data_IF_476262079139
#
_entry.id   IF_476262079139
#
_cell.length_a   1.000
_cell.length_b   1.000
_cell.length_c   1.000
_cell.angle_alpha   90.00
_cell.angle_beta   90.00
_cell.angle_gamma   90.00
#
_symmetry.space_group_name_H-M   'P 1'
#
loop_
_entity.id
_entity.type
_entity.pdbx_description
1 polymer ?
#
# COMPACT_ATOMS: atom_id res chain seq x y z
N UNK A 1 -7.10 5.56 83.11
CA UNK A 1 -7.39 4.51 82.02
C UNK A 1 -7.93 4.90 80.87
N UNK A 2 -6.95 5.14 80.08
CA UNK A 2 -7.27 6.46 78.44
C UNK A 2 -7.28 4.88 77.54
N UNK A 3 -8.72 4.61 77.48
CA UNK A 3 -8.75 3.73 76.30
C UNK A 3 -8.65 4.61 74.66
N UNK A 4 -7.62 4.08 74.15
CA UNK A 4 -7.23 4.19 72.34
C UNK A 4 -8.22 3.63 71.85
N UNK A 5 -8.90 4.01 70.66
CA UNK A 5 -9.74 3.71 69.71
C UNK A 5 -8.82 3.64 68.38
N UNK A 6 -8.50 2.58 67.68
CA UNK A 6 -7.81 2.62 66.83
C UNK A 6 -8.75 2.56 65.43
N UNK A 7 -8.83 3.19 64.65
CA UNK A 7 -9.74 3.17 63.22
C UNK A 7 -8.85 2.72 62.40
N UNK A 8 -9.07 1.40 61.83
CA UNK A 8 -8.61 1.46 60.75
C UNK A 8 -9.24 1.65 59.91
N UNK A 9 -8.64 2.49 58.37
CA UNK A 9 -9.33 2.91 57.13
C UNK A 9 -8.94 1.77 56.24
N UNK A 10 -9.79 1.20 55.90
CA UNK A 10 -10.23 0.39 54.75
C UNK A 10 -10.04 0.95 53.46
N UNK A 11 -8.63 0.99 52.56
CA UNK A 11 -8.82 1.82 51.35
C UNK A 11 -8.91 0.69 50.38
N UNK A 12 -10.07 0.70 49.85
CA UNK A 12 -10.64 0.05 48.80
C UNK A 12 -9.96 0.38 47.41
N UNK A 13 -8.87 0.22 47.09
CA UNK A 13 -8.56 0.38 45.53
C UNK A 13 -9.28 -0.40 44.45
N UNK A 14 -10.19 0.27 43.69
CA UNK A 14 -10.97 -0.25 42.47
C UNK A 14 -9.86 -0.14 41.55
N UNK A 15 -9.13 -1.33 41.41
CA UNK A 15 -8.27 -1.19 39.74
C UNK A 15 -9.57 -1.89 39.24
N UNK A 16 -9.37 -0.49 38.01
CA UNK A 16 -10.22 -0.45 36.98
C UNK A 16 -9.16 -1.67 36.02
N UNK A 17 -9.55 -2.66 36.07
CA UNK A 17 -8.33 -4.10 34.80
C UNK A 17 -9.56 -3.57 33.43
N UNK A 18 -8.73 -3.22 32.08
CA UNK A 18 -9.35 -3.61 31.30
C UNK A 18 -9.76 -4.69 31.12
N UNK A 19 -11.29 -5.27 30.13
CA UNK A 19 -11.92 -6.10 30.21
C UNK A 19 -10.65 -6.64 28.91
N UNK A 20 -11.09 -8.04 28.75
CA UNK A 20 -9.98 -9.13 27.85
C UNK A 20 -10.70 -8.57 26.42
N UNK A 21 -11.78 -8.21 26.04
CA UNK A 21 -12.47 -7.89 24.77
C UNK A 21 -11.63 -6.47 24.43
N UNK A 22 -11.10 -5.43 25.42
CA UNK A 22 -10.53 -4.58 25.03
C UNK A 22 -8.95 -4.69 24.84
N UNK A 23 -8.31 -5.98 25.22
CA UNK A 23 -7.42 -5.87 25.36
C UNK A 23 -7.04 -6.73 23.99
N UNK A 24 -8.09 -7.71 23.45
CA UNK A 24 -8.07 -8.65 22.33
C UNK A 24 -7.89 -7.42 20.94
N UNK A 25 -9.14 -6.22 21.43
CA UNK A 25 -9.19 -5.53 20.46
C UNK A 25 -8.24 -4.45 19.59
N UNK A 26 -7.25 -3.93 20.97
CA UNK A 26 -5.83 -3.49 21.15
C UNK A 26 -5.07 -4.60 20.05
N UNK A 27 -4.99 -5.37 21.08
CA UNK A 27 -4.19 -6.54 20.23
C UNK A 27 -4.07 -6.86 18.38
N UNK A 28 -5.13 -6.55 18.15
CA UNK A 28 -5.56 -7.09 16.51
C UNK A 28 -5.66 -5.90 15.51
N UNK A 29 -5.47 -5.12 15.75
CA UNK A 29 -5.64 -3.72 15.06
C UNK A 29 -3.94 -3.47 14.56
N UNK A 30 -3.01 -4.08 15.06
CA UNK A 30 -1.31 -3.49 14.44
C UNK A 30 -1.13 -4.63 13.65
N UNK A 31 -1.35 -5.54 13.26
CA UNK A 31 -0.75 -6.40 12.63
C UNK A 31 -1.89 -7.65 11.25
N UNK A 32 -2.77 -6.19 11.00
CA UNK A 32 -3.82 -6.79 9.83
C UNK A 32 -3.23 -7.32 8.58
N UNK A 33 -3.63 -8.52 8.31
CA UNK A 33 -3.25 -8.85 6.74
C UNK A 33 -3.73 -8.25 5.54
N UNK A 34 -3.57 -8.33 4.07
CA UNK A 34 -4.28 -7.71 3.32
C UNK A 34 -6.03 -8.14 3.04
N UNK A 35 -5.85 -9.98 3.73
CA UNK A 35 -7.18 -10.25 3.54
C UNK A 35 -7.97 -9.95 4.60
N UNK A 36 -7.43 -9.38 5.44
CA UNK A 36 -8.21 -8.89 6.74
C UNK A 36 -8.32 -7.38 6.52
N UNK A 37 -7.75 -6.53 6.18
CA UNK A 37 -7.97 -5.13 5.58
C UNK A 37 -8.66 -4.95 4.84
N UNK A 38 -8.92 -5.79 4.01
CA UNK A 38 -9.96 -5.54 2.76
C UNK A 38 -11.18 -6.27 2.73
N UNK A 39 -11.38 -6.87 3.79
CA UNK A 39 -12.43 -7.30 4.51
C UNK A 39 -13.30 -6.09 5.51
N UNK A 40 -13.06 -5.13 5.59
CA UNK A 40 -13.45 -3.85 6.68
C UNK A 40 -14.07 -2.99 6.15
N UNK A 41 -15.23 -3.41 6.11
CA UNK A 41 -16.18 -2.14 5.00
C UNK A 41 -16.00 -0.60 5.42
N UNK A 42 -15.77 -0.70 6.25
CA UNK A 42 -15.64 0.93 6.77
C UNK A 42 -14.11 1.50 6.68
N UNK A 43 -13.30 0.68 6.20
CA UNK A 43 -11.92 0.92 6.03
C UNK A 43 -11.82 1.19 4.10
N UNK A 44 -12.36 2.84 3.70
CA UNK A 44 -12.15 3.38 2.84
C UNK A 44 -10.84 3.37 2.38
N UNK A 45 -10.81 3.49 0.94
CA UNK A 45 -9.68 3.06 0.06
C UNK A 45 -9.62 4.37 -0.92
N UNK A 46 -8.19 5.42 -0.69
CA UNK A 46 -8.25 6.29 -1.58
C UNK A 46 -6.78 5.78 -2.80
N UNK A 47 -6.71 6.69 -4.06
CA UNK A 47 -5.56 6.79 -4.43
C UNK A 47 -4.78 8.52 -4.08
N UNK A 48 -3.54 8.12 -3.95
CA UNK A 48 -3.37 9.55 -3.33
C UNK A 48 -1.86 10.15 -3.90
N UNK A 49 -2.09 11.60 -4.54
CA UNK A 49 -0.24 11.90 -5.30
C UNK A 49 -0.31 13.03 -4.06
N UNK A 50 -1.31 13.67 -3.18
CA UNK A 50 -0.67 14.49 -2.78
C UNK A 50 -0.03 16.19 -2.95
N UNK A 51 0.49 16.39 -4.33
CA UNK A 51 1.48 17.50 -4.61
C UNK A 51 0.91 18.40 -4.61
N UNK A 52 1.17 19.37 -4.45
CA UNK A 52 0.80 20.66 -4.05
C UNK A 52 1.32 22.06 -5.83
N UNK A 53 1.37 21.50 -6.71
CA UNK A 53 1.34 21.88 -7.42
C UNK A 53 1.62 20.85 -8.85
N UNK A 54 1.16 22.05 -10.16
CA UNK A 54 0.88 21.29 -11.33
C UNK A 54 2.13 20.22 -12.19
N UNK A 55 3.60 20.27 -11.46
CA UNK A 55 4.07 19.33 -12.17
C UNK A 55 5.00 18.56 -10.52
N UNK A 56 4.77 17.08 -11.04
CA UNK A 56 5.43 16.20 -10.07
C UNK A 56 6.69 16.38 -9.70
N UNK A 57 7.93 16.50 -10.30
CA UNK A 57 8.67 17.19 -9.73
C UNK A 57 8.52 18.28 -8.27
N UNK A 58 7.76 18.34 -8.20
CA UNK A 58 7.67 19.31 -6.55
C UNK A 58 6.99 18.43 -5.52
N UNK A 59 7.71 17.98 -4.75
CA UNK A 59 7.33 16.74 -4.12
C UNK A 59 6.71 17.22 -2.59
N UNK A 60 5.81 16.90 -2.09
CA UNK A 60 5.41 16.94 -0.64
C UNK A 60 5.63 16.84 0.12
N UNK A 61 5.91 18.38 0.87
CA UNK A 61 7.06 18.12 2.31
C UNK A 61 6.39 16.79 3.45
N UNK A 62 7.13 16.28 4.01
CA UNK A 62 6.65 15.35 5.38
C UNK A 62 5.35 16.01 5.89
N UNK A 63 5.71 17.24 5.98
CA UNK A 63 4.85 18.53 6.91
C UNK A 63 3.32 18.39 6.08
N UNK A 64 3.42 18.82 5.09
CA UNK A 64 2.32 18.63 4.19
C UNK A 64 1.10 17.25 4.10
N UNK A 65 2.34 15.74 3.86
CA UNK A 65 1.66 14.74 3.65
C UNK A 65 1.05 14.49 5.28
N UNK A 66 1.73 14.78 6.11
CA UNK A 66 0.82 14.05 7.57
C UNK A 66 -0.45 15.04 7.68
N UNK A 67 -0.52 16.10 6.92
CA UNK A 67 -2.07 17.12 7.29
C UNK A 67 -3.07 16.48 6.77
N UNK A 68 -2.64 16.46 5.25
CA UNK A 68 -3.49 15.38 4.29
C UNK A 68 -3.79 13.91 5.17
N UNK A 69 -2.91 12.80 5.87
CA UNK A 69 -2.89 11.47 6.29
C UNK A 69 -3.80 11.95 7.51
N UNK A 70 -3.89 12.96 8.30
CA UNK A 70 -4.46 12.98 9.54
C UNK A 70 -6.29 13.74 9.36
N UNK A 71 -6.52 14.69 8.04
CA UNK A 71 -7.38 14.91 7.07
C UNK A 71 -8.19 13.63 6.76
N UNK A 72 -7.44 12.73 5.83
CA UNK A 72 -7.96 11.09 4.97
C UNK A 72 -8.29 10.03 6.66
N UNK A 73 -7.27 9.75 7.80
CA UNK A 73 -7.82 9.48 8.72
C UNK A 73 -9.26 9.65 9.19
N UNK A 74 -9.05 10.78 9.76
CA UNK A 74 -10.56 11.67 10.22
C UNK A 74 -11.86 10.67 9.07
N UNK A 75 -11.56 11.26 8.15
CA UNK A 75 -12.85 10.86 6.51
C UNK A 75 -12.55 9.34 7.16
N UNK A 76 -12.21 8.17 7.38
CA UNK A 76 -12.08 6.54 7.70
C UNK A 76 -11.60 6.11 6.45
N UNK A 77 -10.82 7.27 5.81
CA UNK A 77 -9.91 6.12 5.21
C UNK A 77 -8.61 5.80 5.61
N UNK A 78 -8.47 4.63 5.25
CA UNK A 78 -7.35 3.70 5.99
C UNK A 78 -5.98 2.94 5.10
N UNK A 79 -6.63 2.59 3.84
CA UNK A 79 -5.64 2.24 2.52
C UNK A 79 -5.46 3.39 1.25
N UNK A 80 -4.48 3.78 1.45
CA UNK A 80 -3.88 4.53 0.51
C UNK A 80 -3.38 3.81 -1.16
N UNK A 81 -3.28 4.00 -1.99
CA UNK A 81 -3.18 3.57 -3.27
C UNK A 81 -1.91 4.71 -3.88
N UNK A 82 -0.26 4.44 -4.10
CA UNK A 82 0.24 5.09 -4.53
C UNK A 82 0.16 4.63 -6.49
N UNK A 83 1.36 5.44 -7.41
CA UNK A 83 1.25 4.93 -8.34
C UNK A 83 2.96 4.70 -8.93
N UNK A 84 3.59 4.89 -7.81
CA UNK A 84 5.29 4.43 -8.70
C UNK A 84 5.82 4.98 -7.61
N UNK A 85 6.93 3.72 -7.30
CA UNK A 85 8.18 4.13 -6.33
C UNK A 85 10.22 4.52 -6.36
N UNK A 86 9.81 4.77 -7.94
CA UNK A 86 11.20 5.38 -8.67
C UNK A 86 10.81 7.31 -7.71
N UNK A 87 9.86 8.15 -7.90
CA UNK A 87 9.81 9.49 -7.11
C UNK A 87 9.26 9.23 -5.31
N UNK A 88 9.72 10.20 -5.04
CA UNK A 88 10.00 10.49 -3.29
C UNK A 88 8.58 10.28 -2.66
N UNK A 89 7.57 10.09 -3.59
CA UNK A 89 6.25 10.38 -2.41
C UNK A 89 6.13 9.56 -1.76
N UNK A 90 5.84 7.67 -2.53
CA UNK A 90 5.71 6.94 -2.01
C UNK A 90 6.23 6.49 -0.59
N UNK A 91 7.63 6.92 -0.72
CA UNK A 91 8.82 6.76 0.05
C UNK A 91 8.59 7.57 1.54
N UNK A 92 8.29 8.81 0.89
CA UNK A 92 7.42 9.97 1.96
C UNK A 92 6.69 9.63 2.55
N UNK A 93 5.37 8.63 1.76
CA UNK A 93 3.93 8.99 2.19
C UNK A 93 4.05 7.71 3.66
N UNK A 94 4.93 6.57 3.31
CA UNK A 94 5.06 5.48 4.21
C UNK A 94 5.96 5.96 5.49
N UNK A 95 7.08 6.83 5.34
CA UNK A 95 7.38 7.76 6.58
C UNK A 95 6.71 8.64 7.24
N UNK A 96 5.41 9.20 6.86
CA UNK A 96 5.31 10.36 7.21
C UNK A 96 3.64 9.33 8.25
N UNK A 97 3.39 8.07 7.60
CA UNK A 97 2.35 7.03 8.61
C UNK A 97 3.47 6.39 9.48
N UNK A 98 4.56 5.69 9.42
CA UNK A 98 5.33 5.89 10.26
C UNK A 98 5.78 6.85 11.51
N UNK A 99 5.63 7.57 11.53
CA UNK A 99 5.56 8.72 12.01
C UNK A 99 4.46 9.06 12.85
N UNK A 100 3.44 9.38 12.09
CA UNK A 100 1.99 9.26 13.04
C UNK A 100 1.67 8.18 14.07
N UNK A 101 2.10 6.92 13.49
CA UNK A 101 2.16 5.42 13.86
C UNK A 101 2.67 5.87 15.63
N UNK A 102 3.89 6.19 15.36
CA UNK A 102 4.45 6.26 16.80
C UNK A 102 4.37 7.42 17.48
N UNK A 103 3.37 8.21 17.11
CA UNK A 103 2.67 9.91 17.92
C UNK A 103 1.81 9.28 18.11
N UNK A 104 0.57 8.87 17.84
CA UNK A 104 -0.50 7.98 17.86
C UNK A 104 -1.06 6.66 17.54
N UNK A 105 -1.31 5.82 18.47
CA UNK A 105 -1.55 4.48 18.43
C UNK A 105 -2.37 4.08 17.80
N UNK A 106 -3.46 4.97 18.45
CA UNK A 106 -4.96 5.06 17.57
C UNK A 106 -4.92 5.40 15.62
N UNK A 107 -3.86 5.63 15.36
CA UNK A 107 -3.56 6.34 13.94
C UNK A 107 -3.51 4.72 13.08
N UNK A 108 -4.20 4.41 11.97
CA UNK A 108 -4.46 3.48 11.73
C UNK A 108 -4.14 3.96 9.82
N UNK A 109 -3.42 3.52 8.87
CA UNK A 109 -3.17 4.07 7.82
C UNK A 109 -2.57 2.75 7.08
N UNK A 110 -3.10 1.90 5.86
CA UNK A 110 -2.01 1.05 4.97
C UNK A 110 -1.91 1.52 3.72
N UNK A 111 -1.27 0.95 3.20
CA UNK A 111 -1.11 1.18 1.93
C UNK A 111 -0.81 -0.04 0.97
N UNK A 112 -1.15 0.21 -0.12
CA UNK A 112 -1.30 -0.47 -1.68
C UNK A 112 -0.11 0.07 -2.66
N UNK A 113 1.17 -0.33 -2.72
CA UNK A 113 2.54 0.02 -3.08
C UNK A 113 2.32 0.41 -4.80
N UNK A 114 2.24 1.28 -5.22
CA UNK A 114 2.15 0.95 -6.81
C UNK A 114 3.24 1.15 -7.51
N UNK A 115 3.87 -0.13 -8.01
CA UNK A 115 5.30 -0.78 -8.96
C UNK A 115 4.80 0.20 -10.25
N UNK A 116 5.61 1.41 -10.79
CA UNK A 116 5.11 1.63 -12.49
C UNK A 116 6.07 0.88 -13.31
N UNK A 117 5.20 0.53 -14.16
CA UNK A 117 6.15 -0.67 -15.29
C UNK A 117 5.38 0.42 -16.98
N UNK A 118 6.24 -0.15 -17.49
CA UNK A 118 6.58 0.78 -18.86
C UNK A 118 7.03 -0.35 -19.86
N UNK A 119 6.61 -0.20 -21.08
CA UNK A 119 7.74 -0.82 -22.55
C UNK A 119 9.20 0.16 -22.83
N UNK A 120 9.55 -0.66 -23.69
CA UNK A 120 10.90 -0.06 -23.98
C UNK A 120 10.78 0.95 -24.62
N UNK A 121 11.62 1.94 -24.43
CA UNK A 121 11.86 3.19 -25.42
C UNK A 121 10.80 4.15 -24.57
N UNK A 122 9.79 3.46 -23.36
CA UNK A 122 8.60 5.05 -23.22
C UNK A 122 9.47 6.08 -22.39
N UNK A 123 8.99 7.28 -23.10
CA UNK A 123 9.41 8.55 -22.07
C UNK A 123 10.76 9.27 -22.99
N UNK A 124 11.31 8.38 -23.94
CA UNK A 124 12.93 8.22 -24.30
C UNK A 124 12.73 9.63 -26.12
N UNK A 125 11.35 9.91 -26.28
CA UNK A 125 11.18 10.60 -27.72
C UNK A 125 11.56 8.72 -29.17
N UNK A 126 12.20 8.03 -28.50
CA UNK A 126 12.12 7.04 -29.63
C UNK A 126 10.88 6.23 -29.78
N UNK A 127 10.90 5.35 -30.99
CA UNK A 127 9.84 4.74 -31.17
C UNK A 127 9.53 3.35 -30.13
N UNK A 128 8.53 3.25 -29.21
CA UNK A 128 8.31 2.41 -28.43
C UNK A 128 7.70 1.09 -28.81
N UNK A 129 8.14 -0.12 -27.60
CA UNK A 129 8.21 -1.56 -28.03
C UNK A 129 7.39 -2.20 -27.51
N UNK A 130 6.23 -2.23 -27.18
CA UNK A 130 5.23 -2.42 -26.24
C UNK A 130 5.08 -4.34 -25.48
N UNK A 131 5.84 -5.31 -26.62
CA UNK A 131 6.22 -6.34 -26.43
C UNK A 131 7.39 -6.41 -25.29
N UNK A 132 8.32 -5.55 -25.40
CA UNK A 132 9.84 -5.61 -24.72
C UNK A 132 9.42 -4.52 -23.67
N UNK A 133 9.99 -5.15 -22.40
CA UNK A 133 9.80 -4.31 -20.92
C UNK A 133 11.28 -3.19 -21.07
N UNK A 134 10.93 -1.81 -20.39
CA UNK A 134 11.68 -0.95 -19.92
C UNK A 134 12.88 -1.52 -19.22
N UNK A 135 13.83 -1.04 -19.22
CA UNK A 135 14.97 -1.71 -18.24
C UNK A 135 14.86 -0.79 -16.89
N UNK A 136 14.19 0.10 -16.82
CA UNK A 136 13.64 0.45 -15.91
C UNK A 136 12.68 -0.38 -14.91
N UNK A 137 11.80 -1.42 -15.27
CA UNK A 137 11.21 -1.82 -14.22
C UNK A 137 11.87 -2.43 -13.47
N UNK A 138 12.42 -3.47 -13.54
CA UNK A 138 13.28 -4.01 -12.82
C UNK A 138 13.44 -3.02 -11.34
N UNK A 139 14.26 -1.79 -11.54
CA UNK A 139 14.42 -1.04 -10.45
C UNK A 139 13.35 -0.90 -9.74
N UNK A 140 12.20 -0.35 -10.69
CA UNK A 140 10.74 0.25 -9.87
C UNK A 140 10.83 -1.30 -8.81
N UNK A 141 10.38 -2.68 -9.55
CA UNK A 141 10.06 -3.53 -8.26
C UNK A 141 11.22 -3.88 -7.19
N UNK A 142 11.83 -3.64 -7.60
CA UNK A 142 13.47 -4.01 -6.52
C UNK A 142 13.19 -2.96 -5.22
N UNK A 143 13.16 -1.68 -5.93
CA UNK A 143 12.29 -0.34 -4.61
C UNK A 143 11.51 -1.03 -4.15
N UNK A 144 10.40 -1.44 -4.82
CA UNK A 144 8.70 -1.62 -4.29
C UNK A 144 9.18 -2.59 -3.47
N UNK A 145 10.01 -3.64 -3.56
CA UNK A 145 10.20 -5.00 -2.48
C UNK A 145 11.37 -4.32 -1.51
N UNK A 146 11.62 -3.10 -1.63
CA UNK A 146 12.58 -2.77 -0.28
C UNK A 146 11.93 -1.84 0.63
N UNK A 147 11.29 -1.16 -0.40
CA UNK A 147 10.20 -0.15 0.80
C UNK A 147 8.80 -0.97 1.17
N UNK A 148 8.68 -2.35 0.95
CA UNK A 148 7.63 -3.20 1.48
C UNK A 148 8.78 -3.48 2.43
N UNK A 149 9.62 -4.84 2.80
CA UNK A 149 10.27 -4.86 3.62
C UNK A 149 10.47 -4.06 4.83
N UNK A 150 10.41 -2.40 4.40
CA UNK A 150 10.77 -1.32 5.62
C UNK A 150 9.95 -0.88 6.24
N UNK A 151 8.70 -1.50 5.80
CA UNK A 151 7.52 -1.07 6.22
C UNK A 151 6.39 -2.15 6.33
N UNK A 152 6.76 -3.64 6.54
CA UNK A 152 6.38 -4.80 6.82
C UNK A 152 4.55 -3.97 7.03
N UNK A 153 4.45 -3.42 8.26
CA UNK A 153 2.80 -3.56 9.08
C UNK A 153 2.28 -2.31 8.59
N UNK A 154 2.96 -1.48 7.25
CA UNK A 154 2.08 -0.40 6.59
C UNK A 154 1.83 -1.08 4.92
N UNK A 155 3.02 -1.39 4.38
CA UNK A 155 2.76 -1.85 3.04
C UNK A 155 1.95 -3.50 3.11
N UNK A 156 0.72 -3.49 2.26
CA UNK A 156 -0.09 -4.90 2.91
C UNK A 156 -0.33 -5.30 1.56
N UNK A 157 -0.23 -4.13 0.26
CA UNK A 157 -0.34 -4.82 -1.30
C UNK A 157 0.65 -3.85 -1.86
N UNK A 158 1.30 -5.01 -3.06
CA UNK A 158 2.10 -3.93 -4.40
C UNK A 158 1.25 -4.24 -5.74
N UNK A 159 1.10 -3.45 -5.63
CA UNK A 159 0.02 -3.63 -7.25
C UNK A 159 1.32 -3.25 -8.51
N UNK A 160 1.19 -4.31 -9.25
CA UNK A 160 2.65 -4.31 -10.41
C UNK A 160 1.96 -3.34 -11.82
N UNK A 161 2.45 -2.83 -12.37
CA UNK A 161 1.97 -1.52 -13.16
C UNK A 161 0.48 -0.74 -12.44
N UNK A 162 0.28 0.65 -12.87
CA UNK A 162 -0.42 1.33 -12.96
C UNK A 162 -1.07 1.76 -14.62
N UNK A 163 -2.27 0.92 -14.69
CA UNK A 163 -2.82 1.84 -15.94
C UNK A 163 -1.79 1.04 -16.77
N UNK A 164 -1.10 0.37 -16.99
CA UNK A 164 -0.14 -0.20 -17.47
C UNK A 164 -0.43 -0.92 -19.17
N UNK A 165 -1.44 -1.72 -18.92
CA UNK A 165 -1.80 -2.64 -20.39
C UNK A 165 -3.11 -1.62 -20.84
N UNK A 166 -3.65 -0.35 -21.13
CA UNK A 166 -4.21 0.47 -21.23
C UNK A 166 -4.03 0.95 -22.89
N UNK A 167 -4.09 0.09 -24.10
CA UNK A 167 -3.91 0.09 -25.10
C UNK A 167 -3.92 1.82 -26.11
N UNK A 168 -4.38 2.76 -25.02
CA UNK A 168 -4.55 3.85 -25.73
C UNK A 168 -3.32 4.88 -25.30
N UNK A 169 -2.39 4.61 -24.50
CA UNK A 169 -1.38 5.31 -23.59
C UNK A 169 -0.63 4.66 -23.84
N UNK A 170 -0.26 4.87 -25.73
CA UNK A 170 0.08 4.27 -26.51
C UNK A 170 2.02 5.19 -26.19
N UNK A 171 2.24 6.01 -25.40
CA UNK A 171 3.47 6.08 -25.13
C UNK A 171 4.52 5.64 -23.86
N UNK A 172 3.77 4.21 -23.47
CA UNK A 172 3.85 3.65 -22.21
C UNK A 172 3.32 2.49 -21.74
N UNK A 173 2.45 1.84 -22.63
CA UNK A 173 1.38 0.30 -22.43
C UNK A 173 2.29 -0.89 -22.52
N UNK A 174 1.87 -1.52 -21.82
CA UNK A 174 2.51 -3.50 -21.82
C UNK A 174 2.00 -4.12 -22.48
N UNK A 175 2.28 -5.53 -23.02
CA UNK A 175 1.40 -6.40 -23.18
C UNK A 175 1.43 -7.13 -21.93
N UNK A 176 0.62 -7.51 -21.69
CA UNK A 176 -0.04 -8.75 -20.36
C UNK A 176 1.26 -9.21 -19.75
N UNK A 177 2.25 -9.97 -20.77
CA UNK A 177 3.00 -10.62 -20.24
C UNK A 177 4.01 -10.08 -19.19
N UNK A 178 4.54 -9.00 -19.78
CA UNK A 178 5.50 -8.20 -18.71
C UNK A 178 4.26 -7.89 -17.61
N UNK A 179 3.31 -7.42 -17.22
CA UNK A 179 3.38 -7.73 -15.88
C UNK A 179 3.01 -9.00 -15.27
N UNK A 180 2.38 -10.26 -16.14
CA UNK A 180 2.68 -11.47 -15.34
C UNK A 180 3.90 -11.78 -14.93
N UNK A 181 4.92 -11.46 -15.59
CA UNK A 181 6.24 -11.73 -15.32
C UNK A 181 6.78 -11.01 -14.23
N UNK A 182 6.37 -10.12 -13.70
CA UNK A 182 6.95 -9.03 -12.34
C UNK A 182 6.12 -9.50 -11.48
N UNK A 183 4.59 -10.18 -11.70
CA UNK A 183 3.64 -10.67 -10.39
C UNK A 183 4.57 -12.10 -10.03
N UNK A 184 4.57 -13.05 -10.97
CA UNK A 184 5.46 -13.95 -10.84
C UNK A 184 6.88 -14.10 -10.31
N UNK A 185 7.57 -13.26 -10.68
CA UNK A 185 9.01 -12.55 -9.83
C UNK A 185 8.41 -12.32 -8.23
N UNK A 186 7.17 -11.39 -7.68
CA UNK A 186 7.60 -11.44 -6.92
C UNK A 186 6.19 -12.23 -5.64
N UNK A 187 5.35 -12.84 -6.53
CA UNK A 187 5.19 -14.59 -6.12
C UNK A 187 6.32 -15.45 -5.68
N UNK A 188 7.70 -15.57 -6.66
CA UNK A 188 8.80 -16.79 -6.20
C UNK A 188 9.24 -15.82 -4.62
N UNK A 189 9.48 -14.57 -5.10
CA UNK A 189 10.56 -13.75 -3.32
C UNK A 189 9.29 -14.07 -2.31
N UNK A 190 7.98 -14.31 -2.57
CA UNK A 190 7.06 -14.34 -1.34
C UNK A 190 7.52 -16.67 -1.21
N UNK A 191 7.46 -17.25 -1.80
CA UNK A 191 7.78 -18.31 -1.52
C UNK A 191 9.18 -18.61 -1.18
N UNK A 192 10.16 -18.00 -1.48
CA UNK A 192 11.80 -17.48 -1.07
C UNK A 192 11.77 -17.06 0.30
N UNK A 193 10.60 -16.98 0.92
CA UNK A 193 10.65 -15.53 2.42
C UNK A 193 11.60 -14.52 2.15
N UNK A 194 11.73 -13.75 0.90
CA UNK A 194 12.39 -12.24 0.50
C UNK A 194 11.57 -11.32 0.90
N UNK A 195 10.30 -11.77 0.66
CA UNK A 195 9.30 -10.51 1.09
C UNK A 195 7.91 -11.22 2.28
N UNK A 196 7.34 -10.40 2.44
CA UNK A 196 6.35 -11.10 3.68
C UNK A 196 5.24 -11.83 2.47
N UNK A 197 4.90 -13.37 3.45
CA UNK A 197 4.00 -14.16 2.58
C UNK A 197 2.37 -13.88 2.76
N UNK A 198 2.02 -12.61 3.58
CA UNK A 198 0.98 -12.24 3.50
C UNK A 198 0.21 -10.67 2.70
N UNK A 199 1.90 -10.48 2.43
CA UNK A 199 2.01 -9.51 0.85
C UNK A 199 0.85 -9.89 -0.02
N UNK A 200 0.05 -8.79 -0.35
CA UNK A 200 -0.73 -9.10 -1.27
C UNK A 200 -0.22 -8.66 -2.89
N UNK A 201 -0.05 -9.14 -4.08
CA UNK A 201 0.35 -9.02 -5.41
C UNK A 201 -0.87 -8.88 -6.29
N UNK A 202 -0.97 -7.78 -6.71
CA UNK A 202 -2.34 -7.72 -7.75
C UNK A 202 -1.65 -7.06 -8.80
N UNK A 203 -2.25 -6.16 -10.10
CA UNK A 203 -2.30 -5.73 -10.49
C UNK A 203 -3.07 -4.03 -10.72
N UNK A 204 -3.13 -3.36 -11.44
CA UNK A 204 -4.04 -1.96 -11.68
C UNK A 204 -4.19 -1.34 -12.59
N UNK A 205 -5.59 -1.88 -13.19
CA UNK A 205 -6.05 -1.50 -14.74
C UNK A 205 -7.02 -1.29 -14.58
N UNK A 206 -7.56 -0.21 -16.20
CA UNK A 206 -9.03 -0.39 -16.10
C UNK A 206 -10.01 -2.19 -16.66
N UNK A 207 -10.77 -1.57 -16.75
CA UNK A 207 -12.02 -2.37 -17.03
C UNK A 207 -11.76 -2.98 -18.00
N UNK A 208 -11.74 -2.56 -19.43
CA UNK A 208 -11.18 -3.16 -20.21
C UNK A 208 -10.13 -3.85 -20.68
N UNK A 209 -9.14 -3.57 -19.98
CA UNK A 209 -7.75 -3.71 -19.75
C UNK A 209 -7.74 -5.33 -19.06
N UNK A 210 -8.75 -5.69 -18.43
CA UNK A 210 -9.04 -6.85 -17.83
C UNK A 210 -10.30 -7.96 -18.63
N UNK A 211 -10.37 -7.53 -20.26
CA UNK A 211 -11.21 -8.16 -21.02
C UNK A 211 -12.86 -8.07 -20.81
N UNK A 212 -13.20 -6.90 -20.14
CA UNK A 212 -14.06 -5.95 -19.84
C UNK A 212 -15.27 -5.80 -21.08
N UNK A 213 -15.04 -6.34 -21.85
CA UNK A 213 -16.21 -5.96 -23.30
C UNK A 213 -14.80 -5.95 -24.58
N UNK A 214 -13.78 -5.52 -24.38
CA UNK A 214 -12.79 -5.42 -25.96
C UNK A 214 -12.32 -6.27 -26.14
N UNK A 215 -12.33 -7.09 -27.40
CA UNK A 215 -11.66 -8.54 -27.19
C UNK A 215 -10.41 -8.31 -27.67
N UNK A 216 -10.02 -6.96 -28.02
CA UNK A 216 -7.93 -6.55 -28.16
C UNK A 216 -7.34 -7.15 -26.99
N UNK A 217 -8.00 -7.23 -25.56
CA UNK A 217 -7.35 -7.23 -24.38
C UNK A 217 -7.29 -8.91 -23.91
N UNK A 218 -8.03 -10.13 -24.95
CA UNK A 218 -8.48 -10.82 -24.67
C UNK A 218 -7.24 -11.89 -25.12
N UNK A 219 -6.36 -12.21 -24.42
CA UNK A 219 -5.16 -13.05 -24.84
C UNK A 219 -4.49 -14.19 -23.45
N UNK A 220 -4.05 -15.29 -23.79
CA UNK A 220 -3.69 -16.09 -23.27
C UNK A 220 -3.01 -15.61 -21.75
N UNK A 221 -2.14 -14.44 -21.78
CA UNK A 221 -1.30 -14.02 -20.98
C UNK A 221 -1.87 -13.14 -20.15
N UNK A 222 -2.83 -13.03 -20.23
CA UNK A 222 -4.18 -11.96 -19.89
C UNK A 222 -5.14 -12.92 -18.76
N UNK A 223 -5.73 -13.90 -19.16
CA UNK A 223 -5.87 -15.06 -19.05
C UNK A 223 -5.39 -16.13 -17.60
N UNK A 224 -3.90 -15.99 -18.06
CA UNK A 224 -3.28 -16.55 -17.05
C UNK A 224 -2.50 -15.25 -15.84
N UNK A 225 -2.62 -14.17 -16.17
CA UNK A 225 -2.96 -13.41 -15.01
C UNK A 225 -4.22 -12.64 -14.42
N UNK A 226 -5.31 -13.53 -14.74
CA UNK A 226 -6.29 -13.10 -13.73
C UNK A 226 -6.40 -14.49 -12.86
N UNK A 227 -5.60 -15.23 -13.33
CA UNK A 227 -5.56 -16.56 -12.50
C UNK A 227 -4.88 -16.70 -11.00
#
# INVERSE_FOLDING_TARGET
>A
MIKCFFIVSLVLSVSCQPTENEEVSMQNNRNLTAKELLNKPDYLAMSYGGYRKTSRDFQPSIKDLKEDLKLMHAMGIRVLRTYNVHLPHAANVLKAIKELKAKDESFEMYMMLGAWIDCKNAWTGKPVIHHEESERNEKEINRAVQLANAYPDIVKIIAVGNEAMIKWATAYYVEPHIILKWVKHLQGLKEQGKINKDLWITSSDNFASWGGGDSQYHTPELEELIK
#
